data_IF_621057155695
#
_entry.id   IF_621057155695
#
_cell.length_a   1.000
_cell.length_b   1.000
_cell.length_c   1.000
_cell.angle_alpha   90.00
_cell.angle_beta   90.00
_cell.angle_gamma   90.00
#
_symmetry.space_group_name_H-M   'P 1'
#
loop_
_entity.id
_entity.type
_entity.pdbx_description
1 polymer ?
#
# COMPACT_ATOMS: atom_id res chain seq x y z
N UNK A 1 -44.57 -0.52 -45.31
CA UNK A 1 -44.41 0.88 -44.79
C UNK A 1 -43.42 0.59 -43.83
N UNK A 2 -42.04 1.31 -44.38
CA UNK A 2 -40.59 1.04 -43.76
C UNK A 2 -40.27 1.60 -42.37
N UNK A 3 -39.93 1.57 -41.64
CA UNK A 3 -38.90 1.76 -40.58
C UNK A 3 -38.96 1.15 -39.35
N UNK A 4 -37.15 0.43 -39.89
CA UNK A 4 -36.64 0.22 -38.59
C UNK A 4 -36.16 0.75 -38.07
N UNK A 5 -36.15 0.83 -36.06
CA UNK A 5 -35.57 1.38 -35.50
C UNK A 5 -34.89 0.42 -34.23
N UNK A 6 -33.69 0.08 -34.97
CA UNK A 6 -32.69 -0.47 -33.91
C UNK A 6 -32.25 0.83 -32.64
N UNK A 7 -32.77 0.89 -31.22
CA UNK A 7 -32.17 1.15 -30.67
C UNK A 7 -31.12 0.73 -29.75
N UNK A 8 -30.11 0.58 -30.54
CA UNK A 8 -28.74 0.45 -29.89
C UNK A 8 -28.54 1.36 -28.78
N UNK A 9 -28.88 0.75 -27.26
CA UNK A 9 -28.68 1.54 -25.88
C UNK A 9 -26.96 0.71 -25.92
N UNK A 10 -26.28 1.94 -26.28
CA UNK A 10 -24.96 1.68 -26.35
C UNK A 10 -24.45 1.90 -24.68
N UNK A 11 -23.56 0.30 -24.29
CA UNK A 11 -22.75 0.02 -22.80
C UNK A 11 -22.31 1.40 -22.27
N UNK A 12 -22.83 1.83 -21.59
CA UNK A 12 -22.38 2.50 -20.08
C UNK A 12 -21.82 1.84 -19.14
N UNK A 13 -20.71 0.82 -19.63
CA UNK A 13 -20.14 0.20 -18.95
C UNK A 13 -19.16 1.03 -18.11
N UNK A 14 -19.78 1.69 -16.97
CA UNK A 14 -18.97 2.19 -16.12
C UNK A 14 -18.33 1.35 -15.35
N UNK A 15 -17.37 0.85 -15.75
CA UNK A 15 -16.18 0.12 -15.32
C UNK A 15 -15.63 1.11 -13.65
N UNK A 16 -15.36 0.50 -12.63
CA UNK A 16 -15.07 1.37 -11.84
C UNK A 16 -13.95 1.08 -11.86
N UNK A 17 -13.25 2.05 -12.41
CA UNK A 17 -11.60 2.39 -12.01
C UNK A 17 -11.20 1.26 -10.58
N UNK A 18 -10.46 0.56 -10.28
CA UNK A 18 -10.32 0.05 -9.07
C UNK A 18 -9.18 0.87 -8.91
N UNK A 19 -9.65 2.18 -7.81
CA UNK A 19 -8.95 3.07 -7.44
C UNK A 19 -8.10 2.10 -5.91
N UNK A 20 -6.59 1.72 -6.66
CA UNK A 20 -6.26 1.11 -5.59
C UNK A 20 -6.33 2.52 -4.07
N UNK A 21 -6.79 2.31 -3.46
CA UNK A 21 -6.93 3.14 -2.10
C UNK A 21 -5.71 3.12 -1.23
N UNK A 22 -4.64 3.79 -1.11
CA UNK A 22 -3.30 4.12 -0.76
C UNK A 22 -4.08 4.77 0.84
N UNK A 23 -3.73 3.91 1.67
CA UNK A 23 -4.05 4.54 2.79
C UNK A 23 -2.70 5.31 3.19
N UNK A 24 -2.47 6.53 3.69
CA UNK A 24 -1.40 7.16 4.09
C UNK A 24 -0.47 6.71 5.63
N UNK A 25 0.41 5.93 5.49
CA UNK A 25 0.80 5.56 6.56
C UNK A 25 1.45 6.22 7.62
N UNK A 26 2.39 5.54 8.25
CA UNK A 26 3.53 6.63 8.85
C UNK A 26 5.09 6.73 8.80
N UNK A 27 5.88 7.06 9.06
CA UNK A 27 6.66 8.28 8.98
C UNK A 27 7.54 7.51 10.15
N UNK A 28 8.49 6.48 9.62
CA UNK A 28 9.43 6.09 11.01
C UNK A 28 10.61 5.52 10.56
N UNK A 29 11.10 4.96 11.69
CA UNK A 29 12.60 4.11 11.24
C UNK A 29 12.59 2.88 11.56
N UNK A 30 13.35 1.94 10.38
CA UNK A 30 13.30 0.54 10.56
C UNK A 30 13.68 0.15 11.62
N UNK A 31 12.99 -0.75 12.71
CA UNK A 31 13.59 -1.32 14.38
C UNK A 31 13.78 -2.78 13.74
N UNK A 32 13.42 -3.49 12.72
CA UNK A 32 13.29 -5.33 12.52
C UNK A 32 13.23 -5.05 11.06
N UNK A 33 13.86 -5.96 10.44
CA UNK A 33 13.22 -6.75 9.16
C UNK A 33 13.62 -8.14 9.06
N UNK A 34 12.75 -8.66 9.04
CA UNK A 34 12.57 -10.14 8.94
C UNK A 34 12.10 -10.71 6.56
N UNK A 35 11.39 -11.87 6.92
CA UNK A 35 11.94 -12.16 5.35
C UNK A 35 10.52 -11.47 4.69
N UNK A 36 9.78 -11.45 5.21
CA UNK A 36 8.60 -10.48 4.45
C UNK A 36 7.75 -9.63 5.34
N UNK A 37 8.60 -8.88 6.29
CA UNK A 37 7.95 -7.78 6.92
C UNK A 37 9.16 -6.86 7.34
N UNK A 38 8.22 -5.48 7.65
CA UNK A 38 9.51 -4.52 8.43
C UNK A 38 8.67 -3.93 9.26
N UNK A 39 9.36 -4.22 10.47
CA UNK A 39 8.87 -3.72 11.86
C UNK A 39 9.11 -2.05 11.70
N UNK A 40 8.39 -1.06 12.14
CA UNK A 40 8.37 0.52 11.73
C UNK A 40 8.25 1.16 13.03
N UNK A 41 9.19 1.56 13.95
CA UNK A 41 9.15 2.69 15.19
C UNK A 41 8.95 4.13 14.40
N UNK A 42 7.45 4.98 14.80
CA UNK A 42 6.88 6.12 14.56
C UNK A 42 6.29 6.82 16.02
N UNK A 43 6.94 7.76 16.76
CA UNK A 43 7.01 7.75 17.78
C UNK A 43 6.96 7.15 18.89
N UNK A 44 5.58 6.83 19.60
CA UNK A 44 5.01 6.04 20.45
C UNK A 44 4.74 4.25 20.21
N UNK A 45 4.35 4.49 18.91
CA UNK A 45 3.75 3.44 18.25
C UNK A 45 4.73 2.98 17.20
N UNK A 46 4.29 1.23 16.85
CA UNK A 46 5.15 0.18 16.15
C UNK A 46 4.52 -0.18 15.36
N UNK A 47 4.59 -0.30 14.01
CA UNK A 47 3.40 -0.85 12.89
C UNK A 47 4.68 -1.71 12.54
N UNK A 48 4.07 -3.39 12.06
CA UNK A 48 4.45 -4.72 11.49
C UNK A 48 3.97 -4.75 10.40
N UNK A 49 4.36 -4.16 9.26
CA UNK A 49 4.40 -4.13 7.71
C UNK A 49 4.25 -5.33 6.89
N UNK A 50 3.47 -5.86 6.73
CA UNK A 50 3.77 -7.06 5.83
C UNK A 50 3.79 -6.63 4.57
N UNK A 51 5.09 -6.89 3.54
CA UNK A 51 5.65 -7.03 2.31
C UNK A 51 5.00 -7.66 1.44
N UNK A 52 4.41 -7.50 -0.05
CA UNK A 52 4.22 -8.59 -0.43
C UNK A 52 4.81 -8.58 -1.91
N UNK A 53 4.55 -8.97 -3.39
CA UNK A 53 4.92 -8.86 -4.59
C UNK A 53 3.89 -7.25 -5.32
N UNK A 54 2.80 -6.89 -4.27
CA UNK A 54 2.87 -5.83 -4.87
C UNK A 54 2.99 -4.56 -4.23
N UNK A 55 4.14 -4.82 -3.07
CA UNK A 55 4.65 -3.33 -2.29
C UNK A 55 5.73 -2.86 -3.03
N UNK A 56 5.13 -1.70 -3.66
CA UNK A 56 6.04 -0.68 -4.14
C UNK A 56 7.01 -0.27 -3.67
N UNK A 57 8.64 -0.28 -3.63
CA UNK A 57 10.11 0.43 -2.75
C UNK A 57 10.25 1.42 -3.76
N UNK A 58 10.67 2.65 -2.83
CA UNK A 58 11.00 3.77 -3.64
C UNK A 58 12.41 4.45 -3.03
N UNK A 59 13.20 4.90 -3.90
CA UNK A 59 14.52 5.19 -2.94
C UNK A 59 15.44 3.95 -3.23
N UNK A 60 15.26 2.99 -2.75
CA UNK A 60 16.15 1.88 -2.43
C UNK A 60 15.36 0.55 -2.64
N UNK A 61 15.54 -0.23 -3.56
CA UNK A 61 15.52 -1.89 -3.28
C UNK A 61 15.28 -2.55 -2.07
N UNK A 62 14.20 -3.18 -1.92
CA UNK A 62 13.74 -3.90 -0.84
C UNK A 62 15.12 -4.68 0.05
N UNK A 63 15.93 -4.92 -0.83
CA UNK A 63 16.76 -6.04 0.10
C UNK A 63 17.87 -4.38 0.61
N UNK A 64 17.93 -3.66 0.23
CA UNK A 64 19.39 -2.29 0.75
C UNK A 64 18.87 -2.09 1.68
N UNK A 65 17.34 -1.96 2.02
CA UNK A 65 16.64 -1.60 3.18
C UNK A 65 17.62 -2.15 4.60
N UNK A 66 17.96 -1.56 5.78
CA UNK A 66 18.68 -1.68 6.78
C UNK A 66 17.93 -1.10 7.95
N UNK A 67 17.85 -1.65 9.13
CA UNK A 67 18.14 -1.10 10.77
C UNK A 67 18.18 0.35 10.52
N UNK A 68 17.48 1.20 10.98
CA UNK A 68 17.92 2.69 11.15
C UNK A 68 17.52 3.53 9.93
N UNK A 69 17.32 2.68 9.08
CA UNK A 69 16.69 3.74 8.22
C UNK A 69 15.46 4.49 8.25
N UNK A 70 15.37 5.63 7.84
CA UNK A 70 14.18 6.22 7.98
C UNK A 70 13.17 6.08 6.52
N UNK A 71 11.54 5.61 7.02
CA UNK A 71 11.06 5.31 5.77
C UNK A 71 9.85 6.15 6.32
N UNK A 72 9.12 6.40 4.57
CA UNK A 72 7.44 7.21 4.64
C UNK A 72 6.67 5.84 4.03
N UNK A 73 5.84 5.65 4.74
CA UNK A 73 4.83 4.56 4.11
C UNK A 73 3.57 4.33 3.51
N UNK A 74 2.86 3.58 3.04
CA UNK A 74 1.59 3.35 2.85
C UNK A 74 0.86 2.38 2.47
N UNK A 75 -0.17 2.14 3.10
CA UNK A 75 -0.90 0.77 3.39
C UNK A 75 -1.73 0.57 2.53
N UNK A 76 -1.94 -0.99 1.96
CA UNK A 76 -2.72 -1.63 1.11
C UNK A 76 -4.44 -1.43 1.64
N UNK A 77 -4.54 -1.73 2.66
CA UNK A 77 -5.66 -1.97 3.35
C UNK A 77 -5.49 -0.98 5.16
N UNK A 78 -6.77 -1.15 5.70
CA UNK A 78 -6.91 -0.95 7.06
C UNK A 78 -6.25 -1.24 8.46
N UNK A 79 -5.58 -1.20 9.10
CA UNK A 79 -4.40 -1.52 10.30
C UNK A 79 -5.63 -2.32 10.85
N UNK A 80 -5.11 -3.50 11.17
CA UNK A 80 -5.69 -4.90 12.41
C UNK A 80 -5.55 -4.18 13.99
N UNK A 81 -6.65 -3.83 14.16
CA UNK A 81 -6.87 -3.89 15.76
C UNK A 81 -6.00 -4.73 16.63
N UNK A 82 -4.81 -4.40 16.63
CA UNK A 82 -3.51 -5.10 17.15
C UNK A 82 -2.13 -4.65 17.95
N UNK A 83 -1.49 -4.93 18.45
CA UNK A 83 -0.10 -4.60 19.71
C UNK A 83 1.24 -5.33 19.44
N UNK A 84 1.97 -5.19 18.25
CA UNK A 84 2.08 -3.78 17.83
C UNK A 84 1.18 -4.02 16.33
N UNK A 85 0.54 -2.82 15.91
CA UNK A 85 -0.39 -2.60 14.39
C UNK A 85 -0.07 -3.34 13.33
N UNK A 86 -0.70 -4.16 12.84
CA UNK A 86 -0.46 -5.10 12.01
C UNK A 86 -1.14 -4.25 10.60
N UNK A 87 0.05 -4.56 9.63
CA UNK A 87 -1.01 -3.91 8.41
C UNK A 87 0.20 -4.27 6.65
N UNK A 88 -0.63 -4.54 5.81
CA UNK A 88 0.01 -4.67 4.17
C UNK A 88 0.62 -3.39 3.92
N UNK A 89 1.43 -3.19 3.60
CA UNK A 89 2.66 -2.28 2.80
C UNK A 89 1.97 -1.85 1.38
N UNK A 90 1.51 -0.68 0.74
CA UNK A 90 1.32 -0.01 -0.45
C UNK A 90 2.42 0.08 -0.99
N UNK A 91 3.06 1.17 -0.71
CA UNK A 91 4.54 1.57 -0.81
C UNK A 91 5.22 1.76 0.37
N UNK A 92 6.85 1.65 0.13
CA UNK A 92 7.97 2.20 1.30
C UNK A 92 8.74 2.62 0.62
N UNK A 93 8.91 4.30 0.81
CA UNK A 93 9.72 4.89 0.41
C UNK A 93 10.85 5.33 1.97
N UNK A 94 11.77 5.10 1.06
CA UNK A 94 13.47 5.74 1.95
C UNK A 94 13.36 7.02 2.20
N UNK A 95 13.57 7.85 3.00
CA UNK A 95 13.65 9.35 3.42
C UNK A 95 14.93 9.41 3.97
N UNK A 96 16.22 10.33 3.96
CA UNK A 96 17.14 10.69 4.37
C UNK A 96 17.29 11.09 5.50
#
# INVERSE_FOLDING_TARGET
MSIFIAFILLCVSCSPSEENLHYEGVTGSIINIDDNSFLIQSNNEKVDLTITNDTVFEGKDRNDFKKGDKVKTWYSNEPLDSNPLQVGASKIEFIE
#
